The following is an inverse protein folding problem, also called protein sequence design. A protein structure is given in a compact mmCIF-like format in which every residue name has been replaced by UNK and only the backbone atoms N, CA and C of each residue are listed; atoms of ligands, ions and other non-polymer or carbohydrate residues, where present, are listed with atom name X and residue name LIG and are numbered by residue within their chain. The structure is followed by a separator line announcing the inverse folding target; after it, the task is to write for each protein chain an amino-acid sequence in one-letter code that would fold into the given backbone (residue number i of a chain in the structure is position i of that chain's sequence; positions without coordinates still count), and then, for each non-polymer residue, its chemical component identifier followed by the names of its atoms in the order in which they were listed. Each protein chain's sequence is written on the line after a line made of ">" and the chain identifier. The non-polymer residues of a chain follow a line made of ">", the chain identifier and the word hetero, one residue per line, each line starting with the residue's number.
data_IF_991170261989
#
_entry.id   IF_991170261989
#
_cell.length_a   1.000
_cell.length_b   1.000
_cell.length_c   1.000
_cell.angle_alpha   90.00
_cell.angle_beta   90.00
_cell.angle_gamma   90.00
#
_symmetry.space_group_name_H-M   'P 1'
#
loop_
_entity.id
_entity.type
_entity.pdbx_description
1 polymer ?
#
# COMPACT_ATOMS: atom_id res chain seq x y z
N UNK A 1 6.74 17.21 8.01
CA UNK A 1 5.17 17.33 7.61
C UNK A 1 5.10 15.90 6.44
N UNK A 2 4.15 15.17 6.70
CA UNK A 2 3.44 14.17 5.86
C UNK A 2 3.12 14.99 4.31
N UNK A 3 3.26 14.37 3.54
CA UNK A 3 3.25 15.52 2.44
C UNK A 3 1.68 15.55 2.00
N UNK A 4 0.88 14.51 2.86
CA UNK A 4 -0.85 14.66 2.56
C UNK A 4 -0.84 16.52 3.27
N UNK A 5 -0.86 16.35 4.38
CA UNK A 5 -0.86 17.27 5.50
C UNK A 5 -0.06 18.44 4.33
N UNK A 6 0.88 18.22 4.16
CA UNK A 6 1.28 19.82 3.37
C UNK A 6 0.06 20.01 2.19
N UNK A 7 -0.09 19.10 1.54
CA UNK A 7 -0.69 20.00 0.01
C UNK A 7 -2.28 20.12 0.59
N UNK A 8 -2.75 19.35 1.42
CA UNK A 8 -4.10 20.37 2.63
C UNK A 8 -3.87 21.33 2.71
N UNK A 9 -2.89 21.83 3.39
CA UNK A 9 -2.47 23.17 4.25
C UNK A 9 -2.22 24.29 2.87
N UNK A 10 -1.63 23.77 1.53
CA UNK A 10 -1.63 24.73 0.63
C UNK A 10 -3.03 24.92 -0.58
N UNK A 11 -4.64 23.79 0.07
CA UNK A 11 -5.19 23.30 -0.84
C UNK A 11 -5.25 22.66 -2.29
N UNK A 12 -4.35 22.26 -2.22
CA UNK A 12 -3.35 21.51 -3.65
C UNK A 12 -4.15 20.36 -3.87
N UNK A 13 -5.57 20.52 -4.05
CA UNK A 13 -6.74 19.04 -4.24
C UNK A 13 -5.88 18.03 -5.57
N UNK A 14 -5.13 18.82 -6.72
CA UNK A 14 -4.21 17.65 -7.68
C UNK A 14 -3.55 16.60 -6.62
N UNK A 15 -2.62 17.56 -6.00
CA UNK A 15 -1.74 16.63 -5.24
C UNK A 15 -2.37 15.12 -3.99
N UNK A 16 -3.24 16.28 -3.79
CA UNK A 16 -3.90 15.30 -2.32
C UNK A 16 -4.93 14.03 -3.39
N UNK A 17 -5.31 14.78 -4.09
CA UNK A 17 -6.03 13.42 -5.31
C UNK A 17 -4.43 12.23 -5.72
N UNK A 18 -3.35 12.64 -6.28
CA UNK A 18 -2.78 11.79 -6.59
C UNK A 18 -1.91 10.63 -5.28
N UNK A 19 -2.09 11.64 -4.33
CA UNK A 19 -1.69 10.85 -3.01
C UNK A 19 -2.41 9.65 -2.46
N UNK A 20 -3.73 9.87 -2.39
CA UNK A 20 -5.06 9.14 -2.31
C UNK A 20 -5.15 8.28 -3.38
N UNK A 21 -5.32 8.32 -4.84
CA UNK A 21 -5.11 7.27 -5.56
C UNK A 21 -4.25 6.60 -5.70
N UNK A 22 -3.08 6.67 -4.68
CA UNK A 22 -1.72 5.83 -5.26
C UNK A 22 -2.02 4.78 -3.87
N UNK A 23 -2.55 5.46 -2.94
CA UNK A 23 -2.49 4.71 -1.40
C UNK A 23 -3.78 3.65 -1.63
N UNK A 24 -4.92 4.16 -2.76
CA UNK A 24 -6.23 2.94 -2.41
C UNK A 24 -5.88 1.89 -3.22
N UNK A 25 -5.20 2.64 -4.54
CA UNK A 25 -4.93 1.46 -5.38
C UNK A 25 -3.62 0.50 -5.40
N UNK A 26 -3.01 1.11 -4.18
CA UNK A 26 -1.96 -0.43 -3.42
C UNK A 26 -2.82 -1.27 -2.68
N UNK A 27 -3.64 -0.27 -1.70
CA UNK A 27 -4.28 -1.39 -0.69
C UNK A 27 -5.55 -2.32 -1.29
N UNK A 28 -6.16 -1.78 -2.48
CA UNK A 28 -7.22 -2.76 -3.28
C UNK A 28 -6.04 -3.63 -4.11
N UNK A 29 -5.12 -3.54 -4.33
CA UNK A 29 -4.28 -4.57 -5.05
C UNK A 29 -4.16 -5.32 -3.94
N UNK A 30 -3.35 -5.37 -2.57
CA UNK A 30 -3.49 -6.02 -1.52
C UNK A 30 -4.31 -6.88 -1.39
N UNK A 31 -5.75 -6.15 -0.98
CA UNK A 31 -6.90 -6.47 -0.54
C UNK A 31 -7.33 -8.28 -1.89
N UNK A 32 -7.00 -7.89 -3.07
CA UNK A 32 -7.09 -8.88 -3.95
C UNK A 32 -6.25 -10.08 -3.71
N UNK A 33 -5.48 -10.24 -3.41
CA UNK A 33 -4.32 -10.89 -2.74
C UNK A 33 -4.52 -11.91 -1.47
N UNK A 34 -5.51 -11.48 -0.55
CA UNK A 34 -5.97 -12.09 0.67
C UNK A 34 -6.94 -13.13 -0.08
N UNK A 35 -7.25 -14.08 0.90
CA UNK A 35 -7.84 -15.63 1.10
C UNK A 35 -9.10 -14.68 1.33
N UNK A 36 -10.42 -15.19 1.38
CA UNK A 36 -11.68 -14.84 1.62
C UNK A 36 -11.92 -14.29 3.48
N UNK A 37 -11.27 -15.03 4.53
CA UNK A 37 -11.00 -15.26 5.81
C UNK A 37 -10.22 -13.84 6.19
N UNK A 38 -9.30 -13.03 5.41
CA UNK A 38 -8.35 -12.62 5.91
C UNK A 38 -9.19 -10.90 4.85
N UNK A 39 -9.58 -11.07 3.52
CA UNK A 39 -10.66 -10.28 2.88
C UNK A 39 -11.92 -9.68 4.29
N UNK A 40 -12.25 -10.57 4.59
CA UNK A 40 -13.69 -10.52 5.39
C UNK A 40 -13.11 -9.09 6.95
N UNK A 41 -11.77 -9.01 7.02
CA UNK A 41 -11.24 -8.26 8.05
C UNK A 41 -10.38 -7.56 7.62
N UNK A 42 -10.71 -7.19 6.34
CA UNK A 42 -9.64 -6.32 5.38
C UNK A 42 -9.73 -4.94 5.98
N UNK A 43 -9.47 -3.58 6.71
CA UNK A 43 -9.70 -2.48 6.74
C UNK A 43 -8.37 -1.77 5.75
N UNK A 44 -8.93 -0.66 5.03
CA UNK A 44 -7.74 0.26 4.57
C UNK A 44 -6.81 0.68 5.42
N UNK A 45 -7.34 1.58 6.39
CA UNK A 45 -6.35 2.08 7.19
C UNK A 45 -5.37 1.17 8.10
N UNK A 46 -5.71 0.21 8.21
CA UNK A 46 -4.65 -0.81 8.64
C UNK A 46 -3.32 -1.14 8.29
N UNK A 47 -3.26 -0.83 7.45
CA UNK A 47 -2.64 -1.35 5.82
C UNK A 47 -1.87 0.46 5.71
N UNK A 48 -0.17 0.03 5.34
CA UNK A 48 0.47 1.42 4.77
C UNK A 48 1.31 1.27 4.14
N UNK A 49 1.93 1.94 3.24
CA UNK A 49 2.41 1.69 2.05
C UNK A 49 3.65 3.19 2.36
N UNK A 50 4.87 2.70 2.95
CA UNK A 50 6.03 3.37 3.03
C UNK A 50 7.10 3.57 1.88
N UNK A 51 8.53 4.46 1.71
CA UNK A 51 9.21 3.82 0.72
C UNK A 51 10.54 3.78 1.95
N UNK A 52 11.78 2.86 1.10
CA UNK A 52 12.80 2.88 1.83
C UNK A 52 14.04 4.14 1.29
N UNK A 53 14.71 3.96 1.66
CA UNK A 53 16.07 4.87 0.76
C UNK A 53 16.18 5.28 0.25
N UNK A 54 15.66 3.95 -0.65
CA UNK A 54 15.93 3.68 -2.29
C UNK A 54 14.27 4.18 -2.80
N UNK A 55 13.66 4.45 -2.31
CA UNK A 55 12.75 4.84 -2.96
C UNK A 55 11.40 3.70 -2.90
N UNK A 56 11.85 2.32 -2.85
CA UNK A 56 10.83 1.50 -3.44
C UNK A 56 9.84 1.10 -1.90
N UNK A 57 9.03 0.92 -2.55
CA UNK A 57 7.67 0.59 -1.51
C UNK A 57 7.48 -0.48 -0.73
N UNK A 58 7.42 -0.44 0.29
CA UNK A 58 7.35 -1.18 1.56
C UNK A 58 5.99 -1.59 2.01
N UNK A 59 5.40 -2.27 1.83
CA UNK A 59 3.90 -2.87 2.35
C UNK A 59 3.67 -3.52 3.76
N UNK A 60 2.98 -2.84 4.76
CA UNK A 60 2.92 -3.29 5.91
C UNK A 60 1.44 -3.21 6.68
N UNK A 61 1.48 -4.19 7.40
CA UNK A 61 -0.11 -4.42 8.77
C UNK A 61 0.29 -5.09 9.39
N UNK A 62 0.43 -4.07 10.94
CA UNK A 62 1.22 -4.91 12.33
C UNK A 62 0.31 -6.29 12.75
N UNK A 63 -0.92 -6.24 12.43
CA UNK A 63 -2.02 -7.33 13.05
C UNK A 63 -2.07 -8.15 12.01
N UNK A 64 -1.46 -8.03 10.43
CA UNK A 64 -1.54 -9.12 9.67
C UNK A 64 -0.34 -10.13 10.16
N UNK A 65 0.59 -9.53 9.79
CA UNK A 65 1.92 -9.37 9.80
C UNK A 65 2.27 -10.77 11.52
N UNK A 66 1.36 -10.27 12.84
CA UNK A 66 0.97 -11.02 13.64
C UNK A 66 0.71 -12.86 13.50
N UNK A 67 -0.19 -12.83 12.67
CA UNK A 67 -1.29 -13.95 11.65
C UNK A 67 -0.37 -14.60 11.21
N UNK A 68 0.73 -13.99 10.21
CA UNK A 68 0.94 -14.40 8.93
C UNK A 68 2.63 -14.01 8.92
N UNK A 69 3.00 -14.21 9.87
CA UNK A 69 4.53 -14.05 10.33
C UNK A 69 5.52 -14.44 9.06
N UNK A 70 5.46 -15.20 8.25
CA UNK A 70 6.70 -15.64 7.34
C UNK A 70 6.07 -15.41 5.99
N UNK A 71 4.91 -14.05 5.62
CA UNK A 71 4.11 -13.76 4.42
C UNK A 71 4.59 -12.45 4.36
N UNK A 72 5.07 -11.91 3.10
CA UNK A 72 5.43 -10.35 2.95
C UNK A 72 4.86 -10.01 1.41
N UNK A 73 4.61 -8.45 0.89
CA UNK A 73 4.13 -8.07 0.53
C UNK A 73 4.88 -7.82 -0.77
N UNK A 74 5.35 -7.77 -1.73
CA UNK A 74 6.71 -7.07 -2.99
C UNK A 74 5.39 -6.25 -3.47
N UNK A 75 5.90 -4.71 -3.43
CA UNK A 75 4.82 -4.13 -4.16
C UNK A 75 5.16 -3.12 -5.59
N UNK A 76 5.30 -2.84 -6.93
CA UNK A 76 5.76 -2.25 -7.74
C UNK A 76 4.45 -0.92 -7.95
N UNK A 77 4.89 -0.22 -8.42
CA UNK A 77 3.26 1.24 -8.25
C UNK A 77 4.08 1.76 -9.63
N UNK A 78 3.30 2.04 -10.13
CA UNK A 78 3.27 3.23 -12.17
C UNK A 78 2.14 3.99 -12.06
N UNK A 79 2.19 5.10 -12.55
CA UNK A 79 1.36 5.72 -13.05
C UNK A 79 1.93 6.51 -14.14
N UNK A 80 0.78 6.75 -15.07
CA UNK A 80 1.04 7.68 -16.14
C UNK A 80 -0.33 8.87 -16.82
N UNK A 81 0.01 10.07 -16.95
CA UNK A 81 -1.05 11.18 -16.86
C UNK A 81 -2.29 11.00 -15.77
N UNK A 82 -2.79 10.52 -16.23
CA UNK A 82 -3.96 10.28 -14.78
C UNK A 82 -4.16 8.69 -14.98
N UNK A 83 -3.61 7.74 -15.02
CA UNK A 83 -4.06 6.58 -14.48
C UNK A 83 -2.57 5.97 -13.68
N UNK A 84 -3.30 4.95 -12.82
CA UNK A 84 -2.58 4.78 -11.80
C UNK A 84 -2.46 3.23 -11.62
N UNK A 85 -1.62 2.10 -11.64
CA UNK A 85 -1.57 0.74 -11.58
C UNK A 85 -0.74 0.61 -10.14
N UNK A 86 -1.07 -0.49 -9.31
CA UNK A 86 -0.09 -1.37 -8.50
C UNK A 86 -0.17 -2.85 -9.01
N UNK A 87 1.46 -3.33 -8.50
CA UNK A 87 1.33 -5.19 -8.62
C UNK A 87 1.50 -5.66 -7.48
N UNK A 88 0.73 -6.33 -6.92
CA UNK A 88 1.15 -6.85 -5.73
C UNK A 88 1.49 -8.29 -5.57
N UNK A 89 2.50 -8.72 -4.97
CA UNK A 89 2.75 -10.33 -4.69
C UNK A 89 3.13 -10.53 -3.54
N UNK A 90 1.98 -11.58 -3.03
CA UNK A 90 1.50 -12.23 -1.79
C UNK A 90 2.70 -13.30 -1.88
N UNK A 91 3.95 -13.42 -0.67
CA UNK A 91 4.19 -14.34 -0.55
C UNK A 91 5.11 -15.05 0.32
N UNK A 92 5.24 -16.32 0.89
CA UNK A 92 5.93 -16.67 1.95
C UNK A 92 7.29 -16.66 1.70
N UNK A 93 7.99 -15.94 2.91
CA UNK A 93 9.25 -16.09 3.56
C UNK A 93 10.19 -17.29 3.54
N UNK A 94 10.52 -18.07 2.67
CA UNK A 94 11.70 -19.20 2.71
C UNK A 94 12.94 -18.64 3.47
N UNK A 95 13.14 -18.72 4.35
CA UNK A 95 14.50 -18.85 5.26
C UNK A 95 15.03 -19.58 4.35
N UNK A 96 16.06 -19.11 3.67
CA UNK A 96 17.40 -19.96 3.30
C UNK A 96 18.20 -20.04 4.03
#
# INVERSE_FOLDING_TARGET
>A
MPLLEKYISMNDIENCSKILSVSWCVKESIYKTLDDADQTNFKMSDWYKINDERGRPIIGNENYKLLHPNEEFICSISHDGGLITSFIIRQSMCNA
#
